data_IF_774023692340
#
_entry.id   IF_774023692340
#
_cell.length_a   1.000
_cell.length_b   1.000
_cell.length_c   1.000
_cell.angle_alpha   90.00
_cell.angle_beta   90.00
_cell.angle_gamma   90.00
#
_symmetry.space_group_name_H-M   'P 1'
#
loop_
_entity.id
_entity.type
_entity.pdbx_description
1 polymer ?
#
# COMPACT_ATOMS: atom_id res chain seq x y z
N UNK A 1 -14.59 24.35 -0.32
CA UNK A 1 -13.54 24.04 0.54
C UNK A 1 -13.64 22.56 -0.69
N UNK A 2 -12.35 22.26 -1.37
CA UNK A 2 -12.47 21.41 -2.13
C UNK A 2 -12.02 20.20 -1.05
N UNK A 3 -12.94 18.83 -1.25
CA UNK A 3 -12.53 17.93 -0.28
C UNK A 3 -11.46 17.14 -1.05
N UNK A 4 -9.64 16.75 -0.23
CA UNK A 4 -8.26 16.47 -1.24
C UNK A 4 -8.34 14.85 -0.42
N UNK A 5 -9.48 14.30 -0.49
CA UNK A 5 -9.72 12.70 0.43
C UNK A 5 -11.22 12.31 -0.34
N UNK A 6 -11.15 11.20 -0.77
CA UNK A 6 -12.40 10.52 -1.44
C UNK A 6 -11.83 9.47 -0.38
N UNK A 7 -13.74 8.84 -0.06
CA UNK A 7 -13.62 7.61 0.87
C UNK A 7 -15.03 6.86 -0.24
N UNK A 8 -14.63 5.47 -0.44
CA UNK A 8 -15.41 4.89 -1.31
C UNK A 8 -15.46 3.09 -0.40
N UNK A 9 -15.93 2.48 -1.20
CA UNK A 9 -16.30 1.18 -0.46
C UNK A 9 -16.58 -0.03 -1.81
N UNK A 10 -15.84 -0.75 -1.62
CA UNK A 10 -16.10 -1.63 -2.91
C UNK A 10 -15.81 -3.06 -2.45
N UNK A 11 -17.48 -3.59 -3.26
CA UNK A 11 -17.20 -5.19 -2.99
C UNK A 11 -16.53 -5.71 -3.86
N UNK A 12 -15.57 -7.07 -3.01
CA UNK A 12 -14.40 -8.00 -2.78
C UNK A 12 -15.08 -9.12 -2.65
N UNK A 13 -15.83 -9.73 -3.99
CA UNK A 13 -15.99 -11.52 -3.63
C UNK A 13 -17.54 -11.45 -2.18
N UNK A 14 -18.28 -10.51 -2.48
CA UNK A 14 -19.18 -10.71 -1.17
C UNK A 14 -18.53 -9.88 0.04
N UNK A 15 -17.83 -9.18 -0.27
CA UNK A 15 -16.53 -8.72 1.53
C UNK A 15 -16.65 -7.37 0.79
N UNK A 16 -17.17 -6.35 1.88
CA UNK A 16 -17.20 -4.71 1.61
C UNK A 16 -15.51 -4.30 2.14
N UNK A 17 -14.66 -3.27 1.24
CA UNK A 17 -13.49 -3.13 1.44
C UNK A 17 -13.91 -1.42 1.46
N UNK A 18 -13.69 -0.91 2.46
CA UNK A 18 -13.39 0.74 2.67
C UNK A 18 -11.78 1.13 2.19
N UNK A 19 -12.06 2.04 0.88
CA UNK A 19 -10.63 2.76 0.54
C UNK A 19 -10.53 4.28 0.54
N UNK A 20 -9.33 4.46 1.25
CA UNK A 20 -9.47 6.31 1.53
C UNK A 20 -8.54 6.58 0.38
N UNK A 21 -8.70 7.19 -0.63
CA UNK A 21 -7.94 8.55 -1.11
C UNK A 21 -7.50 9.32 -1.12
N UNK A 22 -6.55 9.72 -0.89
CA UNK A 22 -5.78 11.07 -0.29
C UNK A 22 -4.22 11.28 -0.75
N UNK A 23 -4.28 12.96 -1.24
CA UNK A 23 -2.94 13.25 -0.73
C UNK A 23 -2.87 14.03 0.68
N UNK A 24 -3.54 14.06 0.95
CA UNK A 24 -3.46 14.34 2.33
C UNK A 24 -2.90 13.88 3.87
N UNK A 25 -1.51 14.85 4.37
CA UNK A 25 -0.92 13.98 5.52
C UNK A 25 -2.03 14.00 6.36
N UNK A 26 -2.68 15.19 6.85
CA UNK A 26 -3.58 14.91 7.97
C UNK A 26 -4.99 13.43 8.14
N UNK A 27 -5.37 13.30 6.63
CA UNK A 27 -6.39 12.19 6.19
C UNK A 27 -5.09 10.94 6.57
N UNK A 28 -4.41 10.68 6.10
CA UNK A 28 -2.75 9.37 6.21
C UNK A 28 -2.71 9.24 8.11
N UNK A 29 -2.84 10.29 8.76
CA UNK A 29 -2.58 10.27 9.93
C UNK A 29 -3.64 9.77 10.85
N UNK A 30 -4.72 10.38 10.61
CA UNK A 30 -6.27 10.08 11.16
C UNK A 30 -6.53 8.31 10.52
N UNK A 31 -6.29 8.08 9.58
CA UNK A 31 -6.06 6.23 9.34
C UNK A 31 -5.26 5.74 10.17
N UNK A 32 -4.55 5.67 10.11
CA UNK A 32 -3.18 5.05 10.72
C UNK A 32 -3.68 5.29 12.48
N UNK A 33 -4.46 6.17 12.82
CA UNK A 33 -4.11 5.87 14.42
C UNK A 33 -5.66 5.27 14.52
N UNK A 34 -6.92 5.53 13.81
CA UNK A 34 -8.06 4.82 13.40
C UNK A 34 -7.51 2.74 13.27
N UNK A 35 -6.99 3.06 12.21
CA UNK A 35 -6.74 1.62 11.88
C UNK A 35 -5.52 1.11 13.37
N UNK A 36 -4.79 1.60 13.71
CA UNK A 36 -3.87 1.24 15.14
C UNK A 36 -4.95 0.79 16.03
N UNK A 37 -6.21 1.60 16.57
CA UNK A 37 -6.99 1.27 17.56
C UNK A 37 -8.02 0.34 17.44
N UNK A 38 -8.14 0.07 16.67
CA UNK A 38 -9.56 -0.81 15.73
C UNK A 38 -8.49 -2.16 15.98
N UNK A 39 -7.30 -2.39 15.25
CA UNK A 39 -6.89 -3.81 15.45
C UNK A 39 -5.92 -4.03 16.38
N UNK A 40 -5.10 -3.11 17.04
CA UNK A 40 -4.50 -3.33 17.96
C UNK A 40 -4.74 -3.98 19.57
N UNK A 41 -6.17 -3.61 19.92
CA UNK A 41 -6.79 -4.26 20.86
C UNK A 41 -7.05 -5.69 20.59
N UNK A 42 -6.98 -6.34 19.39
CA UNK A 42 -7.04 -7.73 19.20
C UNK A 42 -6.10 -8.33 18.33
N UNK A 43 -4.81 -7.62 18.01
CA UNK A 43 -3.22 -8.06 17.84
C UNK A 43 -2.62 -7.27 18.04
N UNK A 44 -1.36 -7.94 18.71
CA UNK A 44 -0.10 -6.99 19.05
C UNK A 44 1.18 -6.88 17.90
N UNK A 45 1.16 -7.75 16.79
CA UNK A 45 1.25 -7.52 15.44
C UNK A 45 0.31 -7.30 14.39
N UNK A 46 0.34 -6.22 13.74
CA UNK A 46 -0.46 -6.01 12.51
C UNK A 46 0.39 -6.35 11.26
N UNK A 47 -0.59 -7.45 10.51
CA UNK A 47 -0.30 -8.06 9.48
C UNK A 47 -1.01 -6.50 8.20
N UNK A 48 -0.13 -6.22 7.81
CA UNK A 48 -0.05 -5.29 6.64
C UNK A 48 -0.03 -5.36 5.17
N UNK A 49 -0.99 -5.37 4.29
CA UNK A 49 -0.69 -5.33 2.75
C UNK A 49 -0.10 -4.24 2.36
N UNK A 50 0.84 -4.40 1.36
CA UNK A 50 1.50 -3.14 0.86
C UNK A 50 1.56 -3.28 -0.13
N UNK A 51 1.41 -1.87 -1.05
CA UNK A 51 1.81 -2.04 -2.73
C UNK A 51 2.40 -0.55 -3.42
N UNK A 52 3.41 -0.36 -4.12
CA UNK A 52 3.68 1.16 -4.33
C UNK A 52 3.52 0.60 -5.90
N UNK A 53 3.09 2.27 -6.11
CA UNK A 53 2.87 2.20 -7.62
C UNK A 53 3.49 3.45 -7.89
N UNK A 54 4.55 3.51 -9.30
CA UNK A 54 5.18 4.39 -10.10
C UNK A 54 4.83 4.49 -11.44
N UNK A 55 5.05 5.54 -11.48
CA UNK A 55 4.46 6.22 -13.52
C UNK A 55 5.69 5.40 -13.98
N UNK A 56 5.55 4.51 -15.25
CA UNK A 56 6.46 4.51 -15.90
C UNK A 56 7.04 5.41 -17.08
N UNK A 57 7.95 6.07 -17.10
CA UNK A 57 8.90 6.80 -17.77
C UNK A 57 9.09 5.82 -19.22
N UNK A 58 8.88 6.60 -20.50
CA UNK A 58 9.21 5.72 -21.55
C UNK A 58 10.74 6.12 -22.43
N UNK A 59 10.99 7.40 -21.64
CA UNK A 59 12.02 8.24 -22.42
C UNK A 59 13.69 7.68 -21.73
N UNK A 60 13.82 7.38 -20.83
CA UNK A 60 15.34 7.46 -20.51
C UNK A 60 14.99 5.49 -19.24
N UNK A 61 15.81 5.03 -19.24
CA UNK A 61 15.97 4.24 -18.15
C UNK A 61 16.43 4.63 -16.59
N UNK A 62 15.42 5.41 -16.37
CA UNK A 62 15.48 6.69 -14.92
C UNK A 62 14.59 6.05 -13.83
N UNK A 63 15.14 6.16 -12.97
CA UNK A 63 14.11 5.88 -11.78
C UNK A 63 13.15 6.29 -11.34
N UNK A 64 11.79 5.81 -11.70
CA UNK A 64 10.55 6.01 -11.52
C UNK A 64 10.21 6.39 -10.37
N UNK A 65 9.62 7.78 -10.04
CA UNK A 65 9.58 7.83 -8.57
C UNK A 65 8.00 7.14 -7.81
N UNK A 66 8.01 6.85 -6.62
CA UNK A 66 6.86 6.34 -5.90
C UNK A 66 5.27 7.10 -6.20
N UNK A 67 4.72 7.36 -6.65
CA UNK A 67 3.22 7.93 -6.88
C UNK A 67 2.21 7.79 -6.32
N UNK A 68 2.35 6.40 -5.78
CA UNK A 68 0.93 6.56 -4.84
C UNK A 68 1.53 5.07 -3.78
N UNK A 69 1.42 5.37 -2.56
CA UNK A 69 1.92 3.91 -1.97
C UNK A 69 0.13 3.38 -1.06
N UNK A 70 0.52 2.11 -1.44
CA UNK A 70 -1.50 1.63 -0.55
C UNK A 70 -0.74 0.78 0.55
N UNK A 71 -1.64 0.82 1.44
CA UNK A 71 -1.55 -0.16 2.91
C UNK A 71 -3.20 -0.28 3.01
N UNK A 72 -3.08 -1.64 3.57
CA UNK A 72 -4.16 -2.29 3.91
C UNK A 72 -3.79 -3.27 4.66
N UNK A 73 -5.26 -3.10 5.55
CA UNK A 73 -5.47 -3.75 7.32
C UNK A 73 -6.94 -4.17 6.90
N UNK A 74 -7.10 -5.75 7.28
CA UNK A 74 -8.29 -6.23 6.93
C UNK A 74 -8.99 -5.57 5.80
N UNK A 75 -10.05 -5.23 6.17
CA UNK A 75 -11.07 -4.94 5.05
C UNK A 75 -11.05 -2.84 5.01
N UNK A 76 -9.74 -2.16 5.70
CA UNK A 76 -9.60 -0.66 5.60
C UNK A 76 -8.70 -1.16 4.48
N UNK A 77 -8.43 0.34 3.17
CA UNK A 77 -7.42 0.37 2.58
C UNK A 77 -7.17 1.97 2.65
N UNK A 78 -5.44 2.39 2.56
CA UNK A 78 -5.46 3.76 2.15
C UNK A 78 -4.42 4.02 1.12
N UNK A 79 -4.90 4.47 -0.01
CA UNK A 79 -4.23 4.67 -1.13
C UNK A 79 -3.88 6.11 -0.88
N UNK A 80 -2.53 6.27 -0.71
CA UNK A 80 -1.50 7.62 -0.22
C UNK A 80 -0.98 8.02 -1.57
N UNK A 81 -1.47 8.98 -1.97
CA UNK A 81 -1.15 9.41 -3.49
C UNK A 81 0.04 10.77 -3.21
N UNK A 82 1.53 9.62 -2.82
CA UNK A 82 2.48 10.06 -2.56
C UNK A 82 3.69 11.39 -3.70
N UNK A 83 2.99 11.39 -5.03
CA UNK A 83 3.54 12.41 -5.52
C UNK A 83 2.31 13.68 -6.25
N UNK A 84 1.27 13.43 -4.74
CA UNK A 84 0.83 15.15 -5.25
C UNK A 84 0.55 15.31 -3.22
N UNK A 85 1.07 14.83 -2.81
CA UNK A 85 1.35 15.22 -1.43
C UNK A 85 3.00 16.22 -1.12
N UNK A 86 2.40 17.63 -0.28
CA UNK A 86 3.88 17.63 0.14
C UNK A 86 4.66 17.75 1.43
N UNK A 87 4.51 16.26 2.37
CA UNK A 87 4.67 15.73 3.09
C UNK A 87 4.06 14.06 3.83
N UNK A 88 5.47 13.27 3.84
CA UNK A 88 4.53 12.00 4.31
C UNK A 88 4.62 12.52 6.45
N UNK A 89 3.59 12.00 6.81
CA UNK A 89 3.51 12.02 8.17
C UNK A 89 4.31 11.88 8.93
N UNK A 90 4.65 11.90 10.03
CA UNK A 90 5.73 11.20 11.35
C UNK A 90 5.14 9.82 11.43
N UNK A 91 3.54 10.04 11.96
CA UNK A 91 3.48 9.09 12.32
C UNK A 91 3.10 7.82 10.85
N UNK A 92 3.40 8.15 9.68
CA UNK A 92 3.31 6.58 8.55
C UNK A 92 4.68 6.75 8.51
N UNK A 93 5.85 7.24 8.85
CA UNK A 93 7.00 6.85 9.37
C UNK A 93 7.36 6.29 10.26
N UNK A 94 7.08 6.32 11.43
CA UNK A 94 6.70 5.57 12.78
C UNK A 94 6.24 3.87 12.58
N UNK A 95 5.03 3.94 11.50
CA UNK A 95 4.30 2.93 10.88
C UNK A 95 5.20 1.83 10.35
N UNK A 96 6.21 2.30 9.28
CA UNK A 96 6.97 1.92 7.90
C UNK A 96 7.95 1.00 9.00
N UNK A 97 8.35 1.84 9.83
CA UNK A 97 10.05 1.28 11.08
C UNK A 97 9.09 0.54 11.88
N UNK A 98 8.11 -0.26 12.13
CA UNK A 98 7.40 -0.27 13.62
C UNK A 98 7.66 -2.19 13.49
N UNK A 99 8.26 -2.52 14.78
CA UNK A 99 9.09 -3.46 14.41
C UNK A 99 7.68 -4.78 14.20
N UNK A 100 6.42 -4.61 15.08
CA UNK A 100 6.05 -5.24 15.06
C UNK A 100 4.23 -5.44 13.98
N UNK A 101 5.02 -4.48 13.09
CA UNK A 101 4.02 -4.88 11.48
C UNK A 101 5.01 -5.60 10.88
N UNK A 102 4.01 -6.60 10.41
CA UNK A 102 4.63 -7.29 8.78
C UNK A 102 3.90 -6.81 7.55
N UNK A 103 4.54 -6.71 7.10
CA UNK A 103 4.68 -5.88 6.00
C UNK A 103 4.59 -7.28 4.63
N UNK A 104 3.23 -7.30 3.84
CA UNK A 104 3.37 -8.23 2.47
C UNK A 104 2.92 -7.63 1.22
N UNK A 105 3.32 -8.17 0.42
CA UNK A 105 2.98 -7.75 -0.93
C UNK A 105 2.87 -8.87 -2.25
N UNK A 106 3.34 -8.46 -3.38
CA UNK A 106 3.17 -9.18 -4.74
C UNK A 106 4.10 -8.99 -5.56
N UNK A 107 5.15 -9.58 -5.79
CA UNK A 107 6.06 -8.41 -6.97
C UNK A 107 6.97 -7.60 -6.22
N UNK A 108 6.89 -7.21 -4.70
CA UNK A 108 7.15 -6.47 -4.07
C UNK A 108 8.41 -6.10 -3.87
N UNK A 109 9.54 -6.39 -4.48
CA UNK A 109 11.27 -6.50 -4.64
C UNK A 109 11.66 -5.09 -4.54
N UNK A 110 11.10 -4.20 -4.98
CA UNK A 110 11.51 -2.87 -5.48
C UNK A 110 11.01 -2.05 -4.79
N UNK A 111 9.69 -2.44 -3.79
CA UNK A 111 8.55 -1.16 -3.06
C UNK A 111 9.46 -0.85 -2.22
N UNK A 112 10.54 -1.52 -1.52
CA UNK A 112 11.11 -0.60 -0.02
C UNK A 112 12.04 0.34 -0.73
N UNK A 113 12.92 0.23 -1.84
CA UNK A 113 14.26 1.22 -2.60
C UNK A 113 13.16 2.27 -2.91
N UNK A 114 12.04 2.00 -3.74
CA UNK A 114 11.23 2.67 -4.36
C UNK A 114 10.75 3.82 -3.68
N UNK A 115 9.98 3.48 -2.33
CA UNK A 115 9.72 4.57 -0.93
C UNK A 115 10.86 5.33 -0.61
N UNK A 116 12.31 4.52 -0.38
CA UNK A 116 13.22 5.23 0.22
C UNK A 116 13.84 6.01 -0.61
N UNK A 117 14.52 5.88 -1.93
CA UNK A 117 14.77 7.10 -3.07
C UNK A 117 13.61 8.04 -2.97
N UNK A 118 11.92 8.03 -2.78
CA UNK A 118 10.76 8.93 -3.38
C UNK A 118 11.43 10.44 -2.76
N UNK A 119 10.94 11.50 -2.63
CA UNK A 119 11.02 12.68 -2.67
C UNK A 119 10.94 12.64 -0.91
N UNK A 120 10.17 11.40 -0.89
CA UNK A 120 9.68 11.56 0.96
C UNK A 120 10.33 10.48 1.57
N UNK A 121 11.50 9.68 0.77
CA UNK A 121 12.69 9.01 2.05
C UNK A 121 11.84 8.64 2.71
N UNK A 122 11.00 7.50 2.14
CA UNK A 122 10.34 6.70 3.42
C UNK A 122 10.48 5.13 3.35
N UNK A 123 11.33 4.61 4.74
CA UNK A 123 12.32 3.92 4.79
C UNK A 123 11.29 2.98 5.50
N UNK A 124 11.83 1.80 5.41
CA UNK A 124 11.05 0.46 6.16
C UNK A 124 12.30 0.00 6.85
N UNK A 125 11.70 -0.83 7.86
CA UNK A 125 12.52 -1.80 9.24
C UNK A 125 12.78 -3.05 8.29
N UNK A 126 12.06 -3.55 7.47
CA UNK A 126 12.29 -4.74 6.74
C UNK A 126 11.80 -4.55 5.19
N UNK A 127 11.94 -5.70 4.44
CA UNK A 127 11.65 -5.62 3.09
C UNK A 127 10.27 -6.27 3.37
N UNK A 128 9.19 -5.96 2.50
CA UNK A 128 7.77 -6.93 2.56
C UNK A 128 7.89 -8.21 2.06
N UNK A 129 7.11 -9.04 2.73
CA UNK A 129 7.14 -10.47 2.41
C UNK A 129 6.30 -10.65 0.91
N UNK A 130 6.97 -11.31 -0.09
CA UNK A 130 6.53 -11.54 -1.39
C UNK A 130 5.83 -13.20 -1.02
N UNK A 131 4.11 -12.85 -1.11
CA UNK A 131 3.20 -13.72 -0.69
C UNK A 131 3.32 -14.90 -2.57
N UNK A 132 3.99 -14.52 -3.34
CA UNK A 132 4.40 -15.54 -4.26
C UNK A 132 4.91 -16.49 -3.45
N UNK A 133 6.20 -16.09 -2.58
CA UNK A 133 7.93 -17.13 -1.93
C UNK A 133 7.08 -18.00 -0.66
N UNK A 134 5.75 -17.13 -0.23
CA UNK A 134 5.05 -18.33 0.67
C UNK A 134 3.89 -18.98 0.42
N UNK A 135 3.13 -18.50 -0.22
CA UNK A 135 2.07 -19.65 -1.32
C UNK A 135 2.63 -20.79 -1.84
N UNK A 136 3.80 -21.01 -2.37
CA UNK A 136 4.53 -21.95 -2.75
C UNK A 136 5.17 -22.86 -1.67
N UNK A 137 5.18 -22.54 -0.80
CA UNK A 137 5.44 -23.14 0.56
C UNK A 137 4.84 -23.89 1.22
N UNK A 138 3.47 -24.07 1.04
CA UNK A 138 2.12 -24.08 2.08
C UNK A 138 1.55 -24.94 1.00
N UNK A 139 1.84 -25.33 0.02
CA UNK A 139 1.21 -26.16 -1.64
C UNK A 139 1.75 -27.19 -1.88
N UNK A 140 1.75 -28.10 -2.57
CA UNK A 140 2.32 -29.05 -3.25
C UNK A 140 2.68 -28.21 -4.70
N UNK A 141 3.72 -28.29 -5.30
CA UNK A 141 4.44 -27.84 -6.22
C UNK A 141 3.78 -28.06 -7.81
N UNK A 142 3.16 -27.02 -7.93
CA UNK A 142 3.64 -26.56 -9.62
C UNK A 142 3.80 -24.82 -9.05
N UNK A 143 4.40 -24.51 -10.44
CA UNK A 143 4.01 -22.62 -10.77
C UNK A 143 3.26 -22.19 -11.12
N UNK A 144 2.94 -21.32 -10.69
CA UNK A 144 1.74 -20.50 -11.13
C UNK A 144 1.77 -19.89 -12.93
N UNK A 145 1.78 -21.08 -13.19
CA UNK A 145 1.79 -20.58 -14.64
C UNK A 145 0.68 -19.05 -14.82
N UNK A 146 1.37 -17.72 -15.40
CA UNK A 146 0.98 -17.19 -16.40
C UNK A 146 -0.80 -16.52 -16.66
N UNK A 147 -1.75 -17.35 -15.24
CA UNK A 147 -3.06 -16.98 -15.54
C UNK A 147 -4.12 -17.65 -14.22
N UNK A 148 -3.87 -16.56 -13.53
CA UNK A 148 -5.38 -16.50 -13.12
C UNK A 148 -5.14 -15.09 -11.92
N UNK A 149 -6.16 -14.46 -12.50
CA UNK A 149 -6.83 -13.09 -11.45
C UNK A 149 -6.31 -11.92 -11.05
N UNK A 150 -5.89 -11.00 -12.10
CA UNK A 150 -5.46 -9.33 -11.93
C UNK A 150 -6.58 -9.58 -10.44
N UNK A 151 -6.34 -9.22 -9.35
CA UNK A 151 -6.43 -8.28 -8.23
C UNK A 151 -6.20 -6.77 -8.85
N UNK A 152 -6.64 -6.14 -9.97
CA UNK A 152 -6.88 -5.09 -10.48
C UNK A 152 -7.53 -4.05 -9.72
N UNK A 153 -6.45 -4.05 -8.50
CA UNK A 153 -6.75 -2.46 -7.99
C UNK A 153 -5.81 -1.30 -8.90
N UNK A 154 -6.09 -1.73 -10.23
CA UNK A 154 -5.23 -0.33 -11.68
C UNK A 154 -6.75 0.24 -11.37
N UNK A 155 -6.91 1.18 -11.43
CA UNK A 155 -7.47 2.45 -11.89
C UNK A 155 -8.27 2.91 -13.56
N UNK A 156 -9.34 2.28 -12.97
CA UNK A 156 -10.53 2.43 -13.62
C UNK A 156 -11.33 3.18 -12.96
N UNK A 157 -10.79 4.25 -11.81
CA UNK A 157 -11.29 5.14 -11.45
C UNK A 157 -10.38 6.73 -11.23
N UNK A 158 -9.20 6.73 -11.84
CA UNK A 158 -8.43 7.37 -11.85
C UNK A 158 -8.24 8.26 -13.16
N UNK A 159 -8.79 7.94 -13.70
CA UNK A 159 -8.84 8.48 -15.27
C UNK A 159 -9.82 9.48 -15.31
N UNK A 160 -10.78 9.43 -14.59
CA UNK A 160 -12.29 10.12 -14.90
C UNK A 160 -12.08 11.29 -14.05
N UNK A 161 -11.24 12.16 -13.26
CA UNK A 161 -10.69 13.15 -12.72
C UNK A 161 -9.91 14.22 -12.75
#
# INVERSE_FOLDING_TARGET
>A
MIRRHHRSTVDFLGTPITATVTSTPSVVRKWLRTTAHVFRRHARRLVVGLGVQWVPDRSHGEDNEAATLQLCVGRRCLLFQLARSSAAPRLLRRFLLHPDNTFFGIWNHRDREKLERSRHALEMARDPLDLRTVAVAEGTGEPLHWGVSWVRIRLDYLQTM
#
